data_IF_817316988232
#
_entry.id   IF_817316988232
#
_cell.length_a   1.000
_cell.length_b   1.000
_cell.length_c   1.000
_cell.angle_alpha   90.00
_cell.angle_beta   90.00
_cell.angle_gamma   90.00
#
_symmetry.space_group_name_H-M   'P 1'
#
loop_
_entity.id
_entity.type
_entity.pdbx_description
1 polymer ?
#
# COMPACT_ATOMS: atom_id res chain seq x y z
N UNK A 1 38.69 -16.06 22.59
CA UNK A 1 38.20 -14.37 22.16
C UNK A 1 37.47 -14.90 20.93
N UNK A 2 35.99 -15.52 21.19
CA UNK A 2 34.84 -15.87 20.83
C UNK A 2 33.81 -15.28 21.49
N UNK A 3 32.72 -14.71 20.67
CA UNK A 3 31.53 -14.47 21.42
C UNK A 3 31.53 -12.64 21.87
N UNK A 4 31.30 -11.72 21.28
CA UNK A 4 30.58 -10.49 21.47
C UNK A 4 29.63 -10.10 20.50
N UNK A 5 29.68 -10.31 19.07
CA UNK A 5 29.33 -9.48 17.88
C UNK A 5 27.92 -10.01 17.74
N UNK A 6 27.49 -10.84 18.12
CA UNK A 6 26.36 -11.97 18.15
C UNK A 6 25.50 -10.99 18.70
N UNK A 7 25.63 -10.91 20.10
CA UNK A 7 24.64 -10.03 20.80
C UNK A 7 23.93 -8.93 20.26
N UNK A 8 24.38 -8.07 19.79
CA UNK A 8 24.08 -6.99 19.40
C UNK A 8 23.02 -6.71 18.87
N UNK A 9 23.11 -7.85 17.97
CA UNK A 9 21.67 -7.83 16.34
C UNK A 9 20.68 -8.69 17.16
N UNK A 10 20.72 -9.63 18.29
CA UNK A 10 19.61 -9.77 18.77
C UNK A 10 18.58 -8.62 19.91
N UNK A 11 19.02 -7.95 20.36
CA UNK A 11 18.76 -6.53 20.99
C UNK A 11 17.81 -5.60 20.41
N UNK A 12 17.41 -5.25 18.84
CA UNK A 12 17.30 -4.77 18.35
C UNK A 12 15.44 -4.85 17.70
N UNK A 13 15.48 -6.69 17.97
CA UNK A 13 14.57 -7.42 17.09
C UNK A 13 13.08 -6.65 17.84
N UNK A 14 13.26 -6.69 19.28
CA UNK A 14 12.23 -6.37 20.10
C UNK A 14 11.32 -5.06 19.44
N UNK A 15 12.48 -4.29 19.13
CA UNK A 15 11.68 -2.97 18.73
C UNK A 15 11.21 -2.22 17.46
N UNK A 16 11.05 -4.13 16.53
CA UNK A 16 10.63 -3.48 15.24
C UNK A 16 9.27 -4.72 14.65
N UNK A 17 9.11 -5.05 15.94
CA UNK A 17 8.01 -5.99 15.57
C UNK A 17 6.02 -5.22 15.89
N UNK A 18 5.94 -4.81 14.50
CA UNK A 18 4.10 -4.36 14.64
C UNK A 18 3.68 -5.54 14.96
N UNK A 19 2.73 -5.13 16.04
CA UNK A 19 1.85 -5.59 16.17
C UNK A 19 0.54 -5.29 15.74
N UNK A 20 0.49 -6.15 14.42
CA UNK A 20 -1.17 -5.53 13.57
C UNK A 20 -2.27 -5.95 14.31
N UNK A 21 -2.46 -5.68 15.71
CA UNK A 21 -3.91 -5.48 16.34
C UNK A 21 -5.01 -5.21 15.36
N UNK A 22 -5.49 -5.46 14.12
CA UNK A 22 -6.42 -5.07 13.75
C UNK A 22 -7.86 -5.29 14.61
N UNK A 23 -7.90 -4.16 15.75
CA UNK A 23 -9.18 -3.75 16.00
C UNK A 23 -10.08 -3.35 14.99
N UNK A 24 -10.93 -3.72 14.49
CA UNK A 24 -12.24 -3.57 13.70
C UNK A 24 -12.17 -2.33 12.80
N UNK A 25 -11.04 -2.19 11.94
CA UNK A 25 -11.44 -0.61 11.35
C UNK A 25 -12.62 -0.16 10.94
N UNK A 26 -13.05 0.88 10.76
CA UNK A 26 -14.27 1.40 10.08
C UNK A 26 -14.24 1.16 8.57
N UNK A 27 -15.49 0.96 8.30
CA UNK A 27 -15.43 0.42 6.91
C UNK A 27 -14.71 1.17 6.19
N UNK A 28 -13.07 0.54 5.34
CA UNK A 28 -12.61 1.85 4.53
C UNK A 28 -13.49 1.82 3.22
N UNK A 29 -14.25 2.10 2.81
CA UNK A 29 -14.61 2.27 1.44
C UNK A 29 -13.59 2.34 0.49
N UNK A 30 -14.06 1.59 -0.28
CA UNK A 30 -12.88 1.58 -1.22
C UNK A 30 -12.36 2.53 -1.96
N UNK A 31 -11.53 3.49 -1.15
CA UNK A 31 -11.18 5.27 -1.25
C UNK A 31 -10.53 5.12 -2.50
N UNK A 32 -10.20 3.98 -3.29
CA UNK A 32 -9.16 4.14 -4.55
C UNK A 32 -9.69 4.27 -6.10
N UNK A 33 -11.01 3.86 -6.49
CA UNK A 33 -11.93 4.39 -7.75
C UNK A 33 -12.80 4.94 -7.84
N UNK A 34 -12.30 5.91 -8.42
CA UNK A 34 -12.82 7.49 -8.86
C UNK A 34 -13.19 8.55 -7.87
N UNK A 35 -12.01 8.55 -6.76
CA UNK A 35 -11.68 9.69 -5.88
C UNK A 35 -10.99 10.46 -6.76
N UNK A 36 -11.36 11.67 -6.89
CA UNK A 36 -10.67 12.71 -7.09
C UNK A 36 -9.22 13.03 -6.19
N UNK A 37 -8.40 13.02 -6.85
CA UNK A 37 -6.72 13.51 -6.70
C UNK A 37 -6.82 14.25 -5.93
N UNK A 38 -6.41 14.51 -5.20
CA UNK A 38 -6.05 15.83 -3.63
C UNK A 38 -4.74 16.22 -3.59
N UNK A 39 -4.00 17.74 -3.18
CA UNK A 39 -3.04 17.59 -2.01
C UNK A 39 -2.80 16.59 -1.68
N UNK A 40 -1.35 16.05 -1.36
CA UNK A 40 -1.13 15.44 -0.02
C UNK A 40 -1.14 13.73 0.23
N UNK A 41 -2.23 13.56 -1.24
CA UNK A 41 -2.85 11.96 -2.02
C UNK A 41 -1.38 11.32 -2.35
N UNK A 42 -1.03 10.03 -1.80
CA UNK A 42 -0.18 8.89 -2.05
C UNK A 42 -0.68 8.36 -3.46
N UNK A 43 -0.06 8.58 -4.50
CA UNK A 43 -0.68 8.05 -6.20
C UNK A 43 0.40 7.55 -6.64
N UNK A 44 0.19 6.21 -7.19
CA UNK A 44 1.59 4.90 -8.33
C UNK A 44 1.11 5.81 -9.71
N UNK A 45 2.31 6.58 -10.18
CA UNK A 45 2.34 7.02 -10.94
C UNK A 45 3.32 5.54 -11.74
N UNK A 46 2.48 4.95 -12.71
CA UNK A 46 2.51 3.77 -13.34
C UNK A 46 2.51 4.06 -15.22
N UNK A 47 3.59 3.87 -15.31
CA UNK A 47 4.63 4.24 -16.50
C UNK A 47 4.68 2.82 -17.97
N UNK A 48 4.37 1.87 -17.07
CA UNK A 48 4.67 0.52 -17.43
C UNK A 48 4.82 -0.74 -16.97
N UNK A 49 5.09 -2.08 -17.65
CA UNK A 49 4.96 -3.35 -16.62
C UNK A 49 5.97 -3.12 -15.49
N UNK A 50 7.45 -2.54 -15.85
CA UNK A 50 8.48 -2.52 -14.62
C UNK A 50 8.25 -1.67 -14.75
N UNK A 51 7.66 -0.41 -14.73
CA UNK A 51 8.04 0.94 -14.31
C UNK A 51 6.97 1.59 -13.58
N UNK A 52 7.29 1.59 -12.43
CA UNK A 52 5.91 2.16 -11.67
C UNK A 52 6.69 3.16 -10.38
N UNK A 53 6.13 4.58 -9.76
CA UNK A 53 6.37 4.83 -8.49
C UNK A 53 5.67 5.56 -8.17
N UNK A 54 5.44 5.49 -6.86
CA UNK A 54 4.71 6.33 -5.72
C UNK A 54 5.14 7.40 -5.68
N UNK A 55 4.14 8.36 -5.77
CA UNK A 55 4.53 9.77 -5.51
C UNK A 55 3.40 10.53 -4.76
N UNK A 56 3.62 11.03 -4.01
CA UNK A 56 2.99 12.26 -3.29
C UNK A 56 2.80 13.75 -3.93
N UNK A 57 1.43 14.26 -3.86
CA UNK A 57 0.81 14.94 -4.79
C UNK A 57 1.34 16.11 -4.00
N UNK A 58 2.21 16.62 -4.30
CA UNK A 58 2.48 18.18 -3.89
C UNK A 58 2.72 19.60 -4.23
N UNK A 59 1.70 21.01 -3.86
CA UNK A 59 1.70 22.00 -4.62
C UNK A 59 3.01 22.46 -5.73
N UNK A 60 2.80 22.90 -6.41
CA UNK A 60 4.29 23.46 -7.83
C UNK A 60 5.36 22.15 -7.84
N UNK A 61 4.73 21.05 -7.49
CA UNK A 61 5.39 19.91 -7.86
C UNK A 61 5.55 19.26 -9.25
N UNK A 62 6.44 18.52 -9.46
CA UNK A 62 6.70 18.06 -11.16
C UNK A 62 6.78 16.54 -11.10
N UNK A 63 6.69 15.82 -11.96
CA UNK A 63 7.03 14.46 -11.53
C UNK A 63 8.13 14.60 -13.29
N UNK A 64 8.91 13.99 -13.41
CA UNK A 64 9.38 13.80 -15.09
C UNK A 64 10.08 12.46 -15.35
N UNK A 65 9.26 11.86 -16.13
CA UNK A 65 9.74 10.59 -17.28
C UNK A 65 10.59 10.97 -18.62
N UNK A 66 11.30 9.82 -19.05
CA UNK A 66 11.42 9.80 -20.27
C UNK A 66 10.13 10.12 -21.59
N UNK A 67 9.16 10.11 -20.92
CA UNK A 67 7.86 10.62 -21.77
C UNK A 67 7.35 11.78 -21.63
N UNK A 68 8.33 13.17 -20.59
CA UNK A 68 8.10 14.23 -20.38
C UNK A 68 7.87 14.69 -19.30
N UNK A 69 7.43 16.02 -19.04
CA UNK A 69 6.99 16.47 -17.52
C UNK A 69 5.60 16.52 -17.35
N UNK A 70 5.36 16.03 -16.42
CA UNK A 70 3.67 15.85 -15.71
C UNK A 70 3.78 17.17 -14.71
N UNK A 71 3.16 18.03 -14.60
CA UNK A 71 2.42 19.18 -13.33
C UNK A 71 1.50 18.48 -12.36
N UNK A 72 1.76 18.46 -11.20
CA UNK A 72 1.02 17.89 -10.63
C UNK A 72 -0.41 18.60 -10.04
N UNK A 73 -0.28 19.81 -10.08
CA UNK A 73 -1.41 20.86 -10.81
C UNK A 73 -2.33 19.94 -12.08
N UNK A 74 -1.98 19.54 -12.89
CA UNK A 74 -2.89 19.11 -14.03
C UNK A 74 -3.36 17.71 -13.56
N UNK A 75 -2.94 16.93 -12.10
CA UNK A 75 -3.37 15.87 -12.12
C UNK A 75 -4.61 16.15 -10.61
N UNK A 76 -4.47 17.29 -10.17
CA UNK A 76 -5.47 17.47 -8.77
C UNK A 76 -6.85 17.23 -9.46
N UNK A 77 -7.78 17.14 -9.03
CA UNK A 77 -9.47 16.79 -9.32
C UNK A 77 -9.65 15.66 -10.20
N UNK A 78 -8.64 14.82 -10.96
CA UNK A 78 -8.85 13.89 -12.06
C UNK A 78 -8.88 12.65 -11.12
N UNK A 79 -9.77 11.49 -11.07
CA UNK A 79 -10.17 10.73 -10.75
C UNK A 79 -8.88 9.90 -10.86
N UNK A 80 -8.79 8.98 -9.70
CA UNK A 80 -7.59 7.71 -9.55
C UNK A 80 -8.43 6.76 -10.60
N UNK A 81 -7.22 6.28 -11.38
CA UNK A 81 -7.34 5.41 -12.69
C UNK A 81 -7.08 6.38 -13.81
N UNK A 82 -6.57 7.46 -13.64
CA UNK A 82 -6.59 8.57 -15.19
C UNK A 82 -5.41 8.32 -15.87
N UNK A 83 -5.60 8.67 -17.20
CA UNK A 83 -4.96 8.51 -18.11
C UNK A 83 -4.41 10.12 -17.80
N UNK A 84 -3.12 10.23 -17.89
CA UNK A 84 -2.65 11.65 -18.15
C UNK A 84 -1.42 11.91 -19.33
N UNK A 85 -1.16 13.09 -19.99
CA UNK A 85 -0.20 13.03 -20.89
C UNK A 85 0.84 14.08 -20.44
N UNK A 86 1.94 13.67 -20.67
CA UNK A 86 3.48 15.00 -20.57
C UNK A 86 3.59 15.58 -21.02
N UNK A 87 4.13 16.80 -20.54
CA UNK A 87 4.46 18.14 -21.89
C UNK A 87 5.55 17.81 -22.19
N UNK A 88 6.00 17.72 -23.32
CA UNK A 88 7.27 17.65 -24.21
C UNK A 88 7.06 17.00 -25.59
N UNK A 89 8.74 16.81 -26.46
CA UNK A 89 8.12 16.63 -27.63
C UNK A 89 8.20 15.04 -28.31
N UNK A 90 8.24 14.58 -26.91
CA UNK A 90 8.06 12.66 -27.21
C UNK A 90 6.40 12.12 -26.78
N UNK A 91 5.68 13.27 -26.10
CA UNK A 91 4.32 13.14 -25.86
C UNK A 91 4.10 11.50 -25.57
N UNK A 92 4.77 10.97 -24.44
CA UNK A 92 3.82 10.30 -23.87
C UNK A 92 3.42 10.00 -22.84
N UNK A 93 2.51 9.07 -22.31
CA UNK A 93 1.74 9.33 -21.25
C UNK A 93 2.16 8.32 -19.43
N UNK A 94 1.19 8.30 -18.66
CA UNK A 94 1.07 7.86 -17.30
C UNK A 94 0.05 7.72 -16.70
N UNK A 95 -0.62 6.15 -16.14
CA UNK A 95 -1.30 6.01 -15.05
C UNK A 95 -1.38 6.76 -14.11
N UNK A 96 -2.59 6.84 -13.45
CA UNK A 96 -2.46 7.37 -12.08
C UNK A 96 -3.57 6.31 -11.46
N UNK A 97 -2.89 5.72 -10.85
CA UNK A 97 -2.93 4.76 -9.82
C UNK A 97 -3.63 4.68 -8.33
N UNK A 98 -4.36 4.56 -7.58
CA UNK A 98 -4.53 4.30 -6.11
C UNK A 98 -3.27 3.21 -5.43
N UNK A 99 -3.14 3.74 -4.25
CA UNK A 99 -1.95 2.61 -3.69
C UNK A 99 -2.83 1.20 -3.20
N UNK A 100 -2.68 0.33 -3.71
CA UNK A 100 -2.84 -0.83 -3.17
C UNK A 100 -1.08 -1.74 -3.00
N UNK A 101 -1.32 -2.51 -2.02
CA UNK A 101 -0.28 -3.24 -1.59
C UNK A 101 -0.01 -3.75 -2.76
N UNK A 102 0.20 -4.64 -3.68
CA UNK A 102 0.16 -5.62 -4.65
C UNK A 102 1.29 -4.24 -5.78
N UNK A 103 0.97 -2.83 -6.18
CA UNK A 103 1.33 -1.94 -6.46
C UNK A 103 2.33 -1.32 -5.66
N UNK A 104 2.42 -0.80 -4.41
CA UNK A 104 3.04 -0.69 -2.94
C UNK A 104 4.55 -1.47 -3.25
N UNK A 105 4.21 -2.99 -2.82
CA UNK A 105 5.24 -3.87 -3.24
C UNK A 105 6.46 -3.80 -4.22
N UNK A 106 6.11 -3.73 -5.51
CA UNK A 106 7.10 -3.06 -6.66
C UNK A 106 7.24 -1.50 -6.80
N UNK A 107 6.62 -0.61 -6.00
CA UNK A 107 7.06 0.67 -5.79
C UNK A 107 7.77 1.28 -4.94
N UNK A 108 8.00 0.31 -3.47
CA UNK A 108 8.40 0.81 -2.06
C UNK A 108 10.14 0.91 -2.00
N UNK A 109 10.75 1.68 -1.04
CA UNK A 109 11.97 2.08 -0.70
C UNK A 109 12.27 0.54 -0.33
N UNK A 110 13.31 -0.46 -1.21
CA UNK A 110 13.78 -0.84 -0.25
C UNK A 110 14.17 -0.72 0.61
N UNK A 111 14.29 -1.05 1.90
CA UNK A 111 15.60 -1.13 3.29
C UNK A 111 16.15 -2.05 3.63
N UNK A 112 15.29 -3.16 3.18
CA UNK A 112 15.24 -4.70 3.38
C UNK A 112 15.21 -5.77 2.29
N UNK A 113 15.75 -6.77 2.42
CA UNK A 113 15.25 -7.62 1.49
C UNK A 113 13.48 -7.69 1.71
N UNK A 114 12.76 -8.01 0.52
CA UNK A 114 11.22 -8.40 1.01
C UNK A 114 10.50 -9.14 0.68
N UNK A 115 9.52 -9.46 0.77
CA UNK A 115 8.35 -10.91 0.22
C UNK A 115 7.97 -9.91 -1.04
N UNK A 116 7.52 -10.93 -1.99
CA UNK A 116 6.57 -10.53 -3.19
C UNK A 116 5.61 -11.29 -3.36
N UNK A 117 4.56 -10.45 -4.15
CA UNK A 117 3.31 -11.52 -4.22
C UNK A 117 2.87 -12.94 -4.50
N UNK A 118 3.83 -13.71 -4.84
CA UNK A 118 3.56 -15.21 -4.71
C UNK A 118 3.64 -15.61 -3.41
N UNK A 119 4.87 -14.96 -3.08
CA UNK A 119 5.06 -15.65 -1.32
C UNK A 119 4.27 -15.04 -0.50
N UNK A 120 3.67 -13.53 -0.24
CA UNK A 120 2.97 -13.18 0.11
C UNK A 120 1.45 -13.59 0.07
N UNK A 121 0.93 -14.17 -1.11
CA UNK A 121 -0.69 -14.77 -1.69
C UNK A 121 -0.58 -15.64 -0.79
N UNK A 122 0.73 -16.33 -0.69
CA UNK A 122 0.42 -18.02 -0.14
C UNK A 122 0.58 -18.05 1.70
N UNK A 123 1.66 -17.01 2.35
CA UNK A 123 1.50 -16.90 3.18
C UNK A 123 -0.21 -16.28 3.96
N UNK A 124 -0.85 -15.27 3.13
CA UNK A 124 -2.14 -15.14 3.79
C UNK A 124 -2.89 -15.91 3.30
N UNK A 125 -2.87 -17.43 2.71
CA UNK A 125 -3.83 -18.21 2.34
C UNK A 125 -3.63 -19.11 3.78
N UNK A 126 -2.48 -19.71 3.80
CA UNK A 126 -2.13 -20.60 4.87
C UNK A 126 -2.38 -20.25 6.43
N UNK A 127 -2.20 -18.78 6.44
CA UNK A 127 -2.64 -18.17 7.95
C UNK A 127 -4.13 -17.81 8.00
N UNK A 128 -4.86 -18.17 7.07
CA UNK A 128 -6.38 -18.06 7.07
C UNK A 128 -6.72 -16.98 7.03
N UNK A 129 -6.00 -15.61 6.65
CA UNK A 129 -6.37 -14.38 6.97
C UNK A 129 -7.47 -13.98 6.29
N UNK A 130 -8.51 -13.32 7.34
CA UNK A 130 -9.61 -12.60 7.27
C UNK A 130 -10.14 -11.38 7.74
N UNK A 131 -11.28 -10.78 7.68
CA UNK A 131 -11.24 -9.18 7.90
C UNK A 131 -11.50 -9.77 9.26
N UNK A 132 -10.74 -8.94 10.33
CA UNK A 132 -10.56 -8.95 12.11
C UNK A 132 -9.88 -9.88 12.56
N UNK A 133 -8.95 -10.84 11.58
CA UNK A 133 -7.66 -11.61 12.03
C UNK A 133 -6.85 -10.76 12.79
N UNK A 134 -6.03 -10.95 14.23
CA UNK A 134 -5.10 -10.07 14.72
C UNK A 134 -4.02 -11.40 14.42
N UNK A 135 -3.07 -9.83 13.96
CA UNK A 135 -1.98 -10.80 13.18
C UNK A 135 -0.72 -10.30 13.94
N UNK A 136 0.48 -10.83 14.40
CA UNK A 136 1.74 -10.44 14.83
C UNK A 136 2.58 -10.43 13.93
N UNK A 137 3.27 -9.51 13.17
CA UNK A 137 4.51 -9.13 12.07
C UNK A 137 5.76 -8.78 13.17
N UNK A 138 6.58 -9.80 13.09
CA UNK A 138 7.71 -9.20 13.93
C UNK A 138 8.93 -9.09 12.58
N UNK A 139 9.29 -7.93 12.62
CA UNK A 139 10.41 -7.76 11.53
C UNK A 139 9.44 -6.63 10.60
N UNK A 140 9.15 -5.75 10.49
CA UNK A 140 8.43 -5.29 9.37
C UNK A 140 9.53 -4.74 8.54
N UNK A 141 10.97 -4.72 8.09
CA UNK A 141 11.42 -4.50 7.31
C UNK A 141 11.16 -2.87 6.70
N UNK A 142 11.20 -3.27 5.17
CA UNK A 142 10.53 -2.19 4.21
C UNK A 142 8.46 -2.31 4.17
N UNK A 143 8.18 -3.04 4.63
CA UNK A 143 6.81 -2.86 4.84
C UNK A 143 6.05 -3.39 3.56
N UNK A 144 6.53 -4.54 3.19
CA UNK A 144 5.59 -4.76 1.55
C UNK A 144 4.97 -6.02 2.44
N UNK A 145 5.36 -7.12 3.00
CA UNK A 145 4.24 -7.96 3.53
C UNK A 145 3.07 -7.35 4.72
N UNK A 146 3.85 -6.07 5.72
CA UNK A 146 2.64 -5.43 5.91
C UNK A 146 1.25 -4.80 5.64
N UNK A 147 1.91 -4.38 4.28
CA UNK A 147 0.48 -3.31 3.74
C UNK A 147 -0.38 -4.37 3.70
N UNK A 148 -0.12 -6.01 3.02
CA UNK A 148 -0.62 -6.87 2.32
C UNK A 148 -1.83 -7.22 3.60
N UNK A 149 -0.92 -8.02 5.08
CA UNK A 149 -1.78 -8.21 6.16
C UNK A 149 -2.58 -7.11 6.14
N UNK A 150 -2.19 -5.66 6.61
CA UNK A 150 -3.51 -4.52 6.74
C UNK A 150 -4.45 -5.11 6.16
N UNK A 151 -4.30 -5.04 4.63
CA UNK A 151 -5.07 -5.31 4.17
C UNK A 151 -6.23 -6.33 3.71
N UNK A 152 -5.53 -7.73 4.43
CA UNK A 152 -6.42 -8.89 4.57
C UNK A 152 -7.36 -8.88 6.03
N UNK A 153 -6.68 -8.12 7.11
CA UNK A 153 -6.90 -7.98 8.27
C UNK A 153 -8.16 -6.71 8.62
N UNK A 154 -7.86 -5.82 7.59
CA UNK A 154 -9.68 -4.54 7.88
C UNK A 154 -10.53 -4.77 7.10
N UNK A 155 -10.73 -5.95 6.28
CA UNK A 155 -11.95 -6.03 5.30
C UNK A 155 -11.75 -5.17 4.35
N UNK A 156 -12.10 -6.05 3.08
CA UNK A 156 -12.59 -5.50 1.61
C UNK A 156 -13.32 -4.64 1.71
N UNK A 157 -14.03 -3.37 1.25
CA UNK A 157 -15.37 -2.85 0.71
C UNK A 157 -15.75 -3.36 0.50
N UNK A 158 -16.51 -4.29 0.80
CA UNK A 158 -18.23 -4.99 0.00
C UNK A 158 -18.92 -5.05 0.97
N UNK A 159 -19.86 -4.21 1.52
CA UNK A 159 -20.94 -4.20 2.11
C UNK A 159 -20.96 -5.29 3.07
N UNK A 160 -20.89 -5.03 4.51
CA UNK A 160 -21.03 -5.48 5.66
C UNK A 160 -23.04 -5.77 5.42
N UNK A 161 -23.68 -6.48 4.80
CA UNK A 161 -24.97 -6.40 5.62
C UNK A 161 -25.17 -6.74 6.92
N UNK A 162 -25.46 -5.62 7.64
CA UNK A 162 -25.95 -5.65 8.97
C UNK A 162 -27.15 -6.85 9.23
N UNK A 163 -26.95 -8.07 9.73
CA UNK A 163 -27.46 -8.63 10.11
C UNK A 163 -27.75 -8.55 11.50
N UNK A 164 -28.82 -7.20 11.84
CA UNK A 164 -29.11 -7.24 13.30
C UNK A 164 -29.65 -8.74 13.86
N UNK A 165 -28.73 -9.13 14.67
CA UNK A 165 -29.60 -10.02 15.74
C UNK A 165 -30.04 -9.57 16.93
N UNK A 166 -31.45 -9.39 16.65
CA UNK A 166 -32.06 -10.01 17.90
C UNK A 166 -31.56 -10.38 19.14
N UNK A 167 -30.97 -10.53 19.57
CA UNK A 167 -30.84 -10.94 21.29
C UNK A 167 -31.95 -10.85 22.05
N UNK A 168 -33.31 -11.66 21.71
CA UNK A 168 -33.95 -12.26 22.24
C UNK A 168 -34.13 -13.46 22.98
N UNK A 169 -33.03 -13.87 24.48
CA UNK A 169 -32.90 -15.00 24.80
C UNK A 169 -33.19 -14.58 26.32
N UNK A 170 -33.19 -15.32 26.91
CA UNK A 170 -34.41 -16.67 26.46
C UNK A 170 -35.73 -17.04 27.01
#
# INVERSE_FOLDING_TARGET
VVDDAAAAAAADDEKNAVVVVAARPPPVAAEGVGKPIEYGDLVIVYEGFNKAKAVTIAPRAQYQNKYGNFFHVDWVGKPLGSKVFGRGENGGHVWLLAPTPELWTKVLPHRTQILYLPDISLITLELELRPGSVVIESGTGSGSLTHSLIRAVAGGGASTSSSESEDGAP
#
